data_IF_527953071913
#
_entry.id   IF_527953071913
#
_cell.length_a   1.000
_cell.length_b   1.000
_cell.length_c   1.000
_cell.angle_alpha   90.00
_cell.angle_beta   90.00
_cell.angle_gamma   90.00
#
_symmetry.space_group_name_H-M   'P 1'
#
loop_
_entity.id
_entity.type
_entity.pdbx_description
1 polymer ?
#
# COMPACT_ATOMS: atom_id res chain seq x y z
N UNK A 1 -1.43 21.94 1.78
CA UNK A 1 -2.75 21.84 1.02
C UNK A 1 -2.79 23.30 0.82
N UNK A 2 -2.94 24.02 1.83
CA UNK A 2 -3.63 25.35 1.65
C UNK A 2 -2.56 26.45 1.80
N UNK A 3 -1.25 26.23 1.55
CA UNK A 3 -0.09 27.19 1.20
C UNK A 3 0.30 27.23 -0.24
N UNK A 4 -0.33 26.23 -0.91
CA UNK A 4 -0.12 26.55 -2.57
C UNK A 4 -1.44 26.22 -3.05
N UNK A 5 -2.91 26.55 -2.46
CA UNK A 5 -4.15 26.44 -3.22
C UNK A 5 -4.65 25.18 -3.82
N UNK A 6 -4.05 23.99 -2.94
CA UNK A 6 -4.75 22.86 -2.77
C UNK A 6 -5.78 22.00 -1.92
N UNK A 7 -6.20 23.03 -1.24
CA UNK A 7 -7.22 22.46 0.05
C UNK A 7 -8.40 21.64 -0.26
N UNK A 8 -8.95 22.32 -1.72
CA UNK A 8 -9.82 21.31 -2.09
C UNK A 8 -9.91 20.63 -3.36
N UNK A 9 -8.63 19.87 -3.59
CA UNK A 9 -8.00 18.72 -4.40
C UNK A 9 -8.68 17.53 -4.14
N UNK A 10 -9.25 17.32 -2.93
CA UNK A 10 -9.72 16.04 -2.75
C UNK A 10 -10.83 16.02 -1.47
N UNK A 11 -11.53 15.12 -0.94
CA UNK A 11 -11.98 15.24 0.23
C UNK A 11 -10.82 15.10 1.30
N UNK A 12 -11.17 16.42 2.42
CA UNK A 12 -10.23 15.85 3.38
C UNK A 12 -11.08 14.48 4.15
N UNK A 13 -10.24 14.64 5.46
CA UNK A 13 -10.89 13.21 6.25
C UNK A 13 -11.17 12.22 5.95
N UNK A 14 -11.12 11.20 6.89
CA UNK A 14 -11.85 9.59 6.77
C UNK A 14 -11.05 8.69 5.60
N UNK A 15 -9.61 9.29 4.45
CA UNK A 15 -9.36 8.71 4.01
C UNK A 15 -9.21 6.99 3.45
N UNK A 16 -8.68 6.64 4.81
CA UNK A 16 -8.23 5.08 4.74
C UNK A 16 -10.07 4.19 4.61
N UNK A 17 -10.55 4.29 5.03
CA UNK A 17 -12.18 4.54 5.33
C UNK A 17 -12.95 4.29 3.83
N UNK A 18 -12.93 5.33 3.33
CA UNK A 18 -13.50 5.67 1.84
C UNK A 18 -12.62 4.60 1.00
N UNK A 19 -10.97 4.52 1.60
CA UNK A 19 -9.97 3.54 0.34
C UNK A 19 -10.80 1.99 0.37
N UNK A 20 -10.32 1.70 1.59
CA UNK A 20 -11.28 0.71 1.96
C UNK A 20 -12.89 0.50 1.32
N UNK A 21 -13.95 1.12 1.43
CA UNK A 21 -15.12 1.14 0.95
C UNK A 21 -14.52 1.13 -0.84
N UNK A 22 -13.82 1.85 -1.28
CA UNK A 22 -13.62 1.57 -2.98
C UNK A 22 -13.05 0.37 -2.98
N UNK A 23 -12.00 0.16 -2.58
CA UNK A 23 -10.93 -1.39 -2.59
C UNK A 23 -12.40 -2.61 -2.29
N UNK A 24 -12.80 -2.80 -1.73
CA UNK A 24 -14.42 -3.63 -1.33
C UNK A 24 -14.76 -3.78 -3.04
N UNK A 25 -15.15 -2.49 -3.08
CA UNK A 25 -16.74 -2.66 -4.27
C UNK A 25 -15.31 -2.82 -5.47
N UNK A 26 -14.85 -2.60 -5.74
CA UNK A 26 -13.49 -2.69 -6.58
C UNK A 26 -13.29 -4.16 -6.61
N UNK A 27 -12.56 -4.86 -5.65
CA UNK A 27 -12.45 -6.30 -5.56
C UNK A 27 -13.82 -6.71 -6.10
N UNK A 28 -14.91 -6.49 -5.21
CA UNK A 28 -16.33 -7.13 -5.83
C UNK A 28 -16.54 -7.42 -7.08
N UNK A 29 -16.42 -6.55 -7.37
CA UNK A 29 -16.52 -6.04 -9.03
C UNK A 29 -15.78 -7.36 -10.01
N UNK A 30 -14.41 -7.26 -9.10
CA UNK A 30 -13.19 -8.53 -9.94
C UNK A 30 -13.04 -9.71 -9.31
N UNK A 31 -14.11 -9.80 -8.61
CA UNK A 31 -14.24 -11.13 -7.70
C UNK A 31 -14.08 -12.47 -8.99
N UNK A 32 -12.82 -13.75 -9.08
CA UNK A 32 -13.29 -14.70 -9.94
C UNK A 32 -13.10 -15.82 -8.89
N UNK A 33 -13.06 -15.81 -7.69
CA UNK A 33 -12.35 -16.28 -6.94
C UNK A 33 -12.73 -16.77 -5.46
N UNK A 34 -12.74 -17.22 -4.83
CA UNK A 34 -13.48 -17.58 -3.35
C UNK A 34 -12.18 -17.40 -2.79
N UNK A 35 -11.53 -16.08 -2.01
CA UNK A 35 -10.09 -15.90 -0.89
C UNK A 35 -10.92 -15.87 0.08
N UNK A 36 -10.78 -16.60 1.08
CA UNK A 36 -11.41 -16.62 2.68
C UNK A 36 -10.92 -15.23 3.17
N UNK A 37 -9.56 -14.89 3.55
CA UNK A 37 -8.41 -14.37 3.64
C UNK A 37 -9.39 -12.93 3.50
N UNK A 38 -9.85 -12.78 2.37
CA UNK A 38 -10.02 -10.89 1.64
C UNK A 38 -11.24 -11.17 2.02
N UNK A 39 -12.63 -11.92 2.14
CA UNK A 39 -13.48 -11.60 3.12
C UNK A 39 -13.37 -11.44 4.40
N UNK A 40 -12.06 -11.86 5.22
CA UNK A 40 -11.87 -11.44 6.57
C UNK A 40 -11.34 -10.19 6.82
N UNK A 41 -10.57 -9.53 5.56
CA UNK A 41 -10.13 -8.22 5.17
C UNK A 41 -10.84 -7.44 5.23
N UNK A 42 -12.42 -7.66 4.29
CA UNK A 42 -13.13 -6.90 3.99
C UNK A 42 -13.81 -6.32 5.47
N UNK A 43 -13.91 -7.43 6.41
CA UNK A 43 -15.24 -7.23 7.56
C UNK A 43 -13.97 -6.16 8.70
N UNK A 44 -12.42 -6.82 8.42
CA UNK A 44 -11.74 -6.27 9.27
C UNK A 44 -11.08 -4.91 9.62
N UNK A 45 -10.68 -4.56 7.97
CA UNK A 45 -10.04 -3.37 7.45
C UNK A 45 -11.19 -1.91 8.28
N UNK A 46 -12.03 -2.10 7.31
CA UNK A 46 -13.43 -0.75 7.95
C UNK A 46 -13.41 -0.56 9.42
N UNK A 47 -13.70 -1.74 9.96
CA UNK A 47 -13.97 -1.45 11.56
C UNK A 47 -12.51 -0.89 12.61
N UNK A 48 -11.54 -1.02 11.87
CA UNK A 48 -10.00 -0.71 12.44
C UNK A 48 -9.77 0.30 11.77
N UNK A 49 -10.18 0.93 11.07
CA UNK A 49 -8.83 1.93 10.23
C UNK A 49 -8.76 3.09 11.00
N UNK A 50 -7.30 3.48 11.26
CA UNK A 50 -6.51 4.01 11.96
C UNK A 50 -7.34 5.79 11.94
N UNK A 51 -7.38 6.49 13.06
CA UNK A 51 -7.98 7.91 13.03
C UNK A 51 -6.79 8.75 11.88
N UNK A 52 -7.59 9.03 11.01
CA UNK A 52 -6.86 10.28 10.49
C UNK A 52 -6.35 11.89 10.98
N UNK A 53 -4.98 11.59 11.77
CA UNK A 53 -4.59 12.62 12.51
C UNK A 53 -4.18 13.86 11.39
N UNK A 54 -3.73 13.73 10.29
CA UNK A 54 -3.51 14.80 9.29
C UNK A 54 -3.95 14.44 8.08
N UNK A 55 -3.81 15.73 7.19
CA UNK A 55 -4.06 15.93 6.04
C UNK A 55 -3.47 16.22 5.26
N UNK A 56 -2.53 15.45 4.11
CA UNK A 56 -1.31 16.46 3.28
C UNK A 56 -1.91 15.55 1.82
N UNK A 57 -1.55 16.28 0.88
CA UNK A 57 -1.21 15.78 -0.72
C UNK A 57 -0.51 14.42 -0.48
N UNK A 58 -0.86 13.57 -0.99
CA UNK A 58 -0.47 12.14 -1.27
C UNK A 58 -0.44 11.55 -3.06
N UNK A 59 0.75 11.22 -3.29
CA UNK A 59 0.75 11.16 -4.68
C UNK A 59 -0.01 9.93 -4.78
N UNK A 60 -0.11 8.94 -4.02
CA UNK A 60 -1.20 7.30 -4.34
C UNK A 60 -0.22 6.59 -5.04
N UNK A 61 1.01 6.78 -5.67
CA UNK A 61 1.61 6.02 -6.30
C UNK A 61 2.99 6.41 -6.02
N UNK A 62 3.52 6.78 -5.11
CA UNK A 62 5.32 7.04 -4.79
C UNK A 62 5.94 6.09 -4.78
N UNK A 63 6.81 5.92 -6.06
CA UNK A 63 7.67 5.04 -5.66
C UNK A 63 9.06 5.12 -6.77
N UNK A 64 9.87 4.65 -6.45
CA UNK A 64 11.39 5.07 -6.95
C UNK A 64 11.60 5.02 -8.14
N UNK A 65 10.74 4.31 -9.13
CA UNK A 65 10.42 4.42 -10.73
C UNK A 65 9.50 5.48 -11.12
N UNK A 66 8.83 6.46 -10.33
CA UNK A 66 8.01 7.18 -10.56
C UNK A 66 8.84 8.78 -9.97
N UNK A 67 10.42 8.50 -10.09
CA UNK A 67 11.33 10.35 -9.60
C UNK A 67 12.20 10.34 -11.11
N UNK A 68 12.56 11.04 -11.21
CA UNK A 68 13.79 11.62 -12.33
C UNK A 68 14.71 12.14 -11.10
N UNK A 69 15.40 11.46 -11.22
CA UNK A 69 16.99 11.73 -10.51
C UNK A 69 18.20 12.70 -11.72
N UNK A 70 18.68 13.74 -10.86
CA UNK A 70 19.69 14.42 -11.30
C UNK A 70 21.09 13.26 -12.48
N UNK A 71 21.63 13.61 -13.14
CA UNK A 71 22.40 12.98 -14.01
C UNK A 71 23.85 12.12 -13.32
N UNK A 72 24.26 13.26 -12.52
CA UNK A 72 25.31 12.99 -11.69
C UNK A 72 25.37 12.99 -10.48
N UNK A 73 23.81 13.10 -9.57
CA UNK A 73 24.02 13.04 -8.41
C UNK A 73 22.44 12.36 -8.23
N UNK A 74 21.98 11.67 -6.66
CA UNK A 74 21.38 10.99 -6.12
C UNK A 74 20.11 12.21 -5.71
N UNK A 75 20.05 13.20 -6.30
CA UNK A 75 18.95 14.53 -6.01
C UNK A 75 18.09 14.40 -7.35
N UNK A 76 16.57 14.02 -6.32
CA UNK A 76 15.45 14.10 -6.90
C UNK A 76 14.88 15.31 -7.63
N UNK A 77 14.84 15.45 -9.18
CA UNK A 77 14.54 16.58 -9.92
C UNK A 77 13.04 16.85 -10.31
N UNK A 78 12.60 15.70 -10.56
CA UNK A 78 10.86 15.92 -10.16
C UNK A 78 10.25 14.61 -9.87
N UNK A 79 8.73 14.41 -9.72
CA UNK A 79 8.18 13.52 -9.35
C UNK A 79 7.38 12.98 -10.22
N UNK A 80 6.70 12.24 -10.80
CA UNK A 80 6.50 11.77 -12.02
C UNK A 80 4.72 10.94 -11.86
N UNK A 81 3.85 11.05 -12.67
CA UNK A 81 2.25 10.31 -12.79
C UNK A 81 1.71 10.40 -11.55
N UNK A 82 0.80 12.35 -11.16
CA UNK A 82 -0.08 12.20 -10.04
C UNK A 82 -1.00 12.12 -10.40
N UNK A 83 -1.72 11.15 -10.97
CA UNK A 83 -2.71 10.75 -11.94
C UNK A 83 -4.12 10.30 -10.40
N UNK A 84 -2.99 9.75 -9.68
CA UNK A 84 -3.66 9.24 -8.39
C UNK A 84 -3.68 9.83 -6.95
N UNK A 85 -3.04 11.12 -7.56
CA UNK A 85 -2.75 12.02 -5.84
C UNK A 85 -3.88 13.03 -5.89
N UNK A 86 -3.55 12.84 -4.76
CA UNK A 86 -5.55 13.50 -3.75
C UNK A 86 -5.16 14.06 -2.39
N UNK A 87 -5.83 14.40 -1.79
CA UNK A 87 -6.09 14.77 -0.02
C UNK A 87 -5.99 13.65 0.54
N UNK A 88 -5.05 12.74 1.48
CA UNK A 88 -5.60 12.17 2.63
C UNK A 88 -4.46 12.09 3.44
N UNK A 89 -4.38 11.27 4.20
CA UNK A 89 -3.14 10.41 5.36
C UNK A 89 -2.04 10.32 4.84
N UNK A 90 -1.12 11.09 5.53
CA UNK A 90 0.23 11.07 4.57
C UNK A 90 1.06 10.04 5.03
N UNK A 91 0.31 8.78 5.76
CA UNK A 91 1.00 7.60 5.69
C UNK A 91 0.80 6.66 5.29
N UNK A 92 -0.56 6.82 3.86
CA UNK A 92 -1.29 6.15 3.20
C UNK A 92 0.09 6.26 1.58
N UNK A 93 1.07 6.76 1.84
CA UNK A 93 2.13 7.06 0.84
C UNK A 93 3.11 6.16 1.40
N UNK A 94 3.47 6.83 2.61
CA UNK A 94 4.86 6.15 3.32
C UNK A 94 4.69 4.38 3.59
N UNK A 95 3.19 3.79 3.42
CA UNK A 95 3.08 2.46 4.06
C UNK A 95 3.22 2.31 2.81
N UNK A 96 2.56 3.01 1.69
CA UNK A 96 2.83 2.08 -0.27
C UNK A 96 4.41 1.92 -0.26
N UNK A 97 5.20 2.88 -0.13
CA UNK A 97 6.87 2.89 -0.63
C UNK A 97 7.19 1.55 0.64
N UNK A 98 7.08 1.20 1.79
CA UNK A 98 7.26 0.72 3.07
C UNK A 98 6.87 -0.76 2.50
N UNK A 99 6.19 -0.99 1.20
CA UNK A 99 5.75 -2.62 1.45
C UNK A 99 7.03 -3.03 0.83
N UNK A 100 7.96 -2.03 0.16
CA UNK A 100 8.87 -2.79 -0.38
C UNK A 100 9.84 -3.59 0.58
N UNK A 101 9.85 -3.37 1.96
CA UNK A 101 10.51 -4.38 2.88
C UNK A 101 9.71 -5.38 3.48
N UNK A 102 8.91 -5.26 3.09
CA UNK A 102 7.81 -6.59 3.90
C UNK A 102 7.51 -7.87 2.87
N UNK A 103 7.70 -7.50 1.50
CA UNK A 103 7.49 -8.23 -0.02
C UNK A 103 9.00 -8.93 0.14
N UNK A 104 8.59 -10.26 -0.45
CA UNK A 104 10.14 -10.84 -0.68
C UNK A 104 10.77 -10.55 -1.52
N UNK A 105 12.48 -10.30 -2.19
CA UNK A 105 12.54 -10.12 -2.94
C UNK A 105 12.08 -10.62 -4.30
N UNK A 106 11.81 -9.81 -5.31
CA UNK A 106 11.50 -10.20 -6.69
C UNK A 106 12.59 -9.70 -7.91
N UNK A 107 13.85 -8.95 -7.60
CA UNK A 107 14.72 -8.40 -8.87
C UNK A 107 14.06 -7.35 -8.91
N UNK A 108 12.84 -6.69 -8.30
CA UNK A 108 12.19 -5.35 -8.52
C UNK A 108 12.34 -4.28 -7.64
N UNK A 109 11.47 -4.60 -6.90
CA UNK A 109 11.15 -3.99 -5.45
C UNK A 109 11.27 -4.41 -4.16
N UNK A 110 10.73 -5.47 -4.24
CA UNK A 110 10.55 -6.38 -2.98
C UNK A 110 12.30 -6.49 -2.41
N UNK A 111 12.29 -6.50 -1.24
CA UNK A 111 13.48 -5.96 -0.53
C UNK A 111 13.51 -7.20 0.93
N UNK A 112 12.29 -7.91 1.09
CA UNK A 112 12.79 -8.99 2.00
C UNK A 112 13.53 -9.93 1.82
N UNK A 113 14.33 -10.23 2.58
CA UNK A 113 15.40 -11.24 2.83
C UNK A 113 16.49 -10.97 2.27
N UNK A 114 17.07 -9.75 1.56
CA UNK A 114 18.38 -9.50 1.26
C UNK A 114 19.45 -8.68 2.43
N UNK A 115 20.49 -8.73 2.11
CA UNK A 115 21.12 -8.16 3.04
C UNK A 115 21.16 -6.76 2.99
N UNK A 116 20.18 -6.42 3.40
CA UNK A 116 19.88 -4.83 3.28
C UNK A 116 21.34 -3.58 3.51
N UNK A 117 22.08 -4.10 4.36
CA UNK A 117 23.50 -3.48 4.70
C UNK A 117 24.70 -3.76 4.13
N UNK A 118 24.77 -4.92 3.83
CA UNK A 118 25.73 -4.98 2.24
C UNK A 118 25.36 -4.53 0.71
N UNK A 119 24.31 -4.27 0.79
CA UNK A 119 23.22 -3.27 -0.54
C UNK A 119 23.57 -1.95 -0.15
N UNK A 120 23.96 -1.68 1.01
CA UNK A 120 23.76 0.03 0.94
C UNK A 120 22.51 0.69 1.47
N UNK A 121 21.43 -0.84 1.40
CA UNK A 121 19.72 0.25 1.44
C UNK A 121 19.83 0.36 3.02
N UNK A 122 18.79 1.13 3.38
CA UNK A 122 18.66 1.37 4.61
C UNK A 122 17.05 0.39 5.00
N UNK A 123 17.77 0.31 6.58
CA UNK A 123 16.29 -0.70 7.21
C UNK A 123 14.90 0.24 6.96
N UNK A 124 14.21 -0.24 7.45
CA UNK A 124 12.80 -0.02 7.47
C UNK A 124 12.34 1.03 8.70
N UNK A 125 13.11 0.76 9.83
CA UNK A 125 13.85 1.51 10.96
C UNK A 125 14.13 2.91 10.85
N UNK A 126 15.17 2.94 9.73
CA UNK A 126 16.52 3.76 9.38
C UNK A 126 15.04 5.28 8.35
N UNK A 127 14.41 4.19 7.52
CA UNK A 127 13.54 4.92 7.12
C UNK A 127 12.36 5.55 7.49
N UNK A 128 11.79 5.05 8.95
CA UNK A 128 10.78 5.27 9.39
C UNK A 128 11.26 6.69 10.95
N UNK A 129 12.29 6.25 10.76
CA UNK A 129 13.14 7.70 11.76
C UNK A 129 13.48 9.34 10.56
N UNK A 130 14.08 8.54 9.24
CA UNK A 130 14.56 9.92 8.22
C UNK A 130 12.82 10.18 7.55
N UNK A 131 11.87 9.98 7.57
CA UNK A 131 10.48 10.22 7.42
C UNK A 131 9.83 11.27 8.98
N UNK A 132 10.14 10.84 9.77
CA UNK A 132 10.09 11.25 11.13
C UNK A 132 10.58 12.54 11.43
N UNK A 133 11.53 12.46 11.04
CA UNK A 133 12.47 13.81 11.28
C UNK A 133 12.05 14.64 10.30
N UNK A 134 11.92 14.45 8.94
CA UNK A 134 11.54 15.38 8.14
C UNK A 134 10.19 15.95 8.15
N UNK A 135 9.24 15.08 9.07
CA UNK A 135 7.53 15.54 8.92
C UNK A 135 7.00 15.68 10.31
N UNK A 136 8.10 16.09 11.02
CA UNK A 136 8.02 16.80 12.33
C UNK A 136 6.91 16.03 13.49
N UNK A 137 7.00 14.41 13.07
CA UNK A 137 6.65 13.15 14.19
C UNK A 137 7.92 12.77 15.38
N UNK A 138 7.47 12.45 16.17
CA UNK A 138 7.96 12.11 17.37
C UNK A 138 7.91 10.51 16.88
N UNK A 139 7.37 9.54 16.36
CA UNK A 139 7.46 7.99 16.07
C UNK A 139 6.18 7.82 14.61
N UNK A 140 6.37 7.20 13.81
CA UNK A 140 4.92 6.11 13.32
C UNK A 140 4.19 5.32 14.67
N UNK A 141 2.97 5.32 14.19
CA UNK A 141 1.83 4.44 14.50
C UNK A 141 2.60 2.86 14.09
N UNK A 142 2.24 2.03 14.54
CA UNK A 142 2.28 0.34 13.98
C UNK A 142 1.78 0.43 12.13
N UNK A 143 2.66 -0.22 11.65
CA UNK A 143 1.77 -0.01 10.32
C UNK A 143 1.36 -1.32 9.69
N UNK A 144 1.35 -2.37 10.15
CA UNK A 144 0.47 -3.47 10.00
C UNK A 144 -0.78 -3.51 9.26
N UNK A 145 -1.51 -2.51 10.31
CA UNK A 145 -2.79 -2.32 9.50
C UNK A 145 -2.68 -1.35 8.10
N UNK A 146 -1.70 -0.87 8.22
CA UNK A 146 -1.36 0.32 6.81
C UNK A 146 -0.74 -1.34 5.78
N UNK A 147 -0.34 -1.73 6.08
CA UNK A 147 0.36 -3.25 5.43
C UNK A 147 -0.74 -3.99 4.41
N UNK A 148 -1.66 -4.28 6.00
CA UNK A 148 -2.71 -5.44 5.24
C UNK A 148 -3.60 -4.23 4.27
N UNK A 149 -3.86 -3.16 4.89
CA UNK A 149 -5.13 -2.38 3.54
C UNK A 149 -4.13 -2.25 2.10
N UNK A 150 -2.73 -2.02 2.37
CA UNK A 150 -2.09 -1.82 1.04
C UNK A 150 -2.20 -3.23 0.28
N UNK A 151 -2.17 -4.44 0.93
CA UNK A 151 -1.85 -5.62 0.56
C UNK A 151 -3.43 -5.72 -0.17
N UNK A 152 -4.42 -5.91 0.29
CA UNK A 152 -5.84 -5.85 0.04
C UNK A 152 -5.47 -4.36 -1.41
N UNK A 153 -5.48 -3.62 -1.22
CA UNK A 153 -5.33 -3.08 -2.54
C UNK A 153 -5.03 -3.74 -3.67
N UNK A 154 -3.52 -3.86 -3.51
CA UNK A 154 -3.16 -4.60 -4.62
C UNK A 154 -3.57 -6.16 -5.62
N UNK A 155 -4.43 -6.68 -4.06
CA UNK A 155 -5.15 -8.09 -4.47
C UNK A 155 -6.66 -7.44 -5.63
N UNK A 156 -7.14 -6.27 -4.88
CA UNK A 156 -8.12 -5.66 -5.86
C UNK A 156 -7.76 -5.31 -7.32
N UNK A 157 -6.38 -4.93 -7.27
CA UNK A 157 -5.70 -4.49 -8.87
C UNK A 157 -5.47 -5.68 -9.20
N UNK A 158 -4.85 -6.62 -9.15
CA UNK A 158 -4.18 -8.17 -9.42
C UNK A 158 -6.07 -9.16 -10.08
N UNK A 159 -6.98 -8.66 -9.04
CA UNK A 159 -7.96 -9.20 -9.35
C UNK A 159 -8.47 -8.84 -10.47
N UNK A 160 -8.70 -7.53 -10.77
CA UNK A 160 -9.15 -6.94 -11.63
C UNK A 160 -8.32 -7.37 -13.56
N UNK A 161 -7.12 -7.21 -13.18
CA UNK A 161 -6.17 -7.61 -14.32
C UNK A 161 -6.81 -9.00 -14.47
N UNK A 162 -7.04 -10.33 -13.64
CA UNK A 162 -7.18 -11.74 -13.53
C UNK A 162 -8.60 -12.09 -14.06
N UNK A 163 -9.72 -10.89 -13.98
CA UNK A 163 -10.82 -10.77 -14.97
C UNK A 163 -10.84 -10.68 -15.88
N UNK A 164 -9.95 -9.77 -16.10
CA UNK A 164 -10.07 -9.32 -17.86
C UNK A 164 -9.41 -10.10 -18.95
N UNK A 165 -8.14 -10.59 -17.89
CA UNK A 165 -7.37 -12.30 -18.49
C UNK A 165 -8.76 -12.87 -18.75
N UNK A 166 -9.66 -13.74 -18.08
CA UNK A 166 -10.61 -14.59 -18.24
C UNK A 166 -11.58 -14.15 -19.55
N UNK A 167 -11.66 -12.70 -19.73
CA UNK A 167 -12.41 -12.28 -20.33
C UNK A 167 -12.05 -11.59 -21.44
N UNK A 168 -10.82 -12.50 -22.08
CA UNK A 168 -10.04 -12.40 -23.43
C UNK A 168 -9.28 -10.94 -23.53
N UNK A 169 -9.49 -9.84 -22.45
CA UNK A 169 -9.25 -8.38 -22.74
C UNK A 169 -7.35 -8.35 -22.17
N UNK A 170 -6.91 -9.10 -21.83
CA UNK A 170 -5.43 -9.11 -21.28
C UNK A 170 -4.93 -10.48 -21.11
N UNK A 171 -4.01 -10.08 -21.92
CA UNK A 171 -3.35 -11.58 -22.56
C UNK A 171 -1.73 -11.41 -22.33
N UNK A 172 -1.52 -11.01 -21.41
CA UNK A 172 0.42 -10.87 -21.33
C UNK A 172 1.01 -11.71 -20.62
N UNK A 173 2.59 -12.31 -20.59
CA UNK A 173 2.73 -12.51 -19.59
C UNK A 173 2.94 -12.39 -18.26
N UNK A 174 3.31 -10.85 -18.14
CA UNK A 174 3.37 -9.91 -17.45
C UNK A 174 2.19 -10.11 -16.01
N UNK A 175 0.93 -10.24 -17.00
CA UNK A 175 -0.61 -10.26 -16.30
C UNK A 175 -0.57 -11.52 -15.21
N UNK A 176 -0.41 -12.87 -16.70
CA UNK A 176 -0.02 -14.02 -15.85
C UNK A 176 0.81 -14.26 -14.34
N UNK A 177 1.95 -13.55 -14.68
CA UNK A 177 3.11 -13.32 -13.46
C UNK A 177 2.46 -12.95 -11.94
N UNK A 178 1.48 -11.95 -12.38
CA UNK A 178 0.63 -11.27 -11.25
C UNK A 178 -0.13 -11.93 -10.77
N UNK A 179 -0.87 -12.31 -11.76
CA UNK A 179 -2.17 -13.01 -10.88
C UNK A 179 -1.35 -14.51 -10.28
N UNK A 180 -0.45 -15.07 -10.96
CA UNK A 180 0.38 -16.17 -10.07
C UNK A 180 0.58 -16.04 -8.29
N UNK A 181 0.95 -14.36 -7.89
CA UNK A 181 1.10 -13.67 -6.53
C UNK A 181 0.05 -13.80 -5.73
N UNK A 182 -1.18 -13.98 -6.27
CA UNK A 182 -2.70 -13.71 -5.32
C UNK A 182 -2.52 -14.39 -4.76
N UNK A 183 -2.39 -15.87 -3.81
CA UNK A 183 -2.54 -16.69 -3.02
C UNK A 183 -1.49 -16.02 -2.26
N UNK A 184 -0.29 -15.95 -2.56
CA UNK A 184 0.93 -15.24 -1.23
C UNK A 184 0.66 -13.84 -1.06
N UNK A 185 0.19 -12.91 -1.69
CA UNK A 185 -0.34 -11.61 -1.43
C UNK A 185 -1.39 -11.86 -0.71
N UNK A 186 -2.11 -13.00 -0.57
CA UNK A 186 -3.63 -12.70 0.26
C UNK A 186 -2.85 -13.40 1.45
N UNK A 187 -1.81 -14.53 1.47
CA UNK A 187 -1.97 -15.42 2.75
C UNK A 187 -1.26 -13.64 4.09
N UNK A 188 0.10 -13.00 3.12
CA UNK A 188 0.30 -11.50 3.29
C UNK A 188 -0.54 -10.62 4.31
N UNK A 189 -1.16 -10.41 3.50
CA UNK A 189 -2.28 -9.28 4.26
C UNK A 189 -3.30 -9.65 5.21
N UNK A 190 -3.43 -11.30 5.43
CA UNK A 190 -3.85 -11.61 6.48
C UNK A 190 -2.79 -11.80 7.57
N UNK A 191 -1.85 -12.21 7.52
CA UNK A 191 -0.79 -12.47 8.72
C UNK A 191 -0.60 -10.63 8.97
N UNK A 192 -0.61 -9.62 7.94
CA UNK A 192 -0.21 -8.50 8.71
C UNK A 192 -2.21 -7.67 9.19
N UNK A 193 -2.91 -8.32 8.89
CA UNK A 193 -4.44 -7.93 9.67
C UNK A 193 -4.12 -8.60 11.23
N UNK A 194 -3.41 -9.78 11.20
CA UNK A 194 -3.63 -10.67 12.51
C UNK A 194 -2.69 -9.83 13.52
N UNK A 195 -1.50 -9.14 12.67
CA UNK A 195 -0.49 -8.39 13.49
C UNK A 195 -1.10 -6.87 14.08
N UNK A 196 -2.01 -6.27 13.42
CA UNK A 196 -2.50 -5.34 13.56
C UNK A 196 -3.79 -5.55 14.70
N UNK A 197 -3.99 -7.08 15.40
CA UNK A 197 -5.33 -7.27 16.25
C UNK A 197 -6.42 -8.14 15.34
N UNK A 198 -6.38 -8.27 14.48
CA UNK A 198 -7.54 -9.00 13.70
C UNK A 198 -7.23 -10.13 14.56
N UNK A 199 -8.93 -10.90 14.97
CA UNK A 199 -9.28 -12.34 15.71
C UNK A 199 -9.27 -13.17 14.60
N UNK A 200 -8.39 -14.53 14.78
CA UNK A 200 -8.42 -15.61 14.13
C UNK A 200 -10.37 -15.72 14.98
N UNK A 201 -10.68 -16.59 13.95
CA UNK A 201 -12.02 -17.56 14.79
C UNK A 201 -11.75 -18.34 16.35
N UNK A 202 -12.59 -18.35 17.28
CA UNK A 202 -12.54 -18.63 18.46
C UNK A 202 -11.24 -17.80 19.47
N UNK A 203 -11.06 -16.69 19.29
CA UNK A 203 -9.93 -16.26 19.83
C UNK A 203 -10.16 -14.54 20.10
N UNK A 204 -10.47 -13.68 21.14
CA UNK A 204 -11.21 -12.50 21.11
C UNK A 204 -10.18 -11.00 20.89
N UNK A 205 -10.58 -10.71 20.00
CA UNK A 205 -9.68 -9.93 19.30
C UNK A 205 -8.98 -9.11 20.94
N UNK A 206 -7.59 -8.40 21.20
CA UNK A 206 -6.87 -7.95 21.63
C UNK A 206 -7.22 -6.60 21.74
#
# INVERSE_FOLDING_TARGET
PVAVGLEDFGRPGNYFERQVARWTKQYRAAQTDDLPEVERLIDFLPRTAPEQTRTAIIHGDYRIDNLIYAPDSMTVRAVLDWELATLGDPLADFAYLAMNWILPADGRAGLNGLDLEAAGIPSLDDMARRYCAATGRDALPDLHWHFAFNLFRLIGIIQGVKKRMLSGNASSAKAADAVAMLPALTTAAWREARLAGAATEGQPAR
#
